data_IF_223290199056
#
_entry.id   IF_223290199056
#
_cell.length_a   1.000
_cell.length_b   1.000
_cell.length_c   1.000
_cell.angle_alpha   90.00
_cell.angle_beta   90.00
_cell.angle_gamma   90.00
#
_symmetry.space_group_name_H-M   'P 1'
#
loop_
_entity.id
_entity.type
_entity.pdbx_description
1 polymer ?
#
# COMPACT_ATOMS: atom_id res chain seq x y z
N UNK A 1 -7.06 3.90 10.13
CA UNK A 1 -6.94 4.71 9.03
C UNK A 1 -8.06 4.82 8.08
N UNK A 2 -8.56 5.41 7.76
CA UNK A 2 -9.92 5.78 6.78
C UNK A 2 -9.59 6.74 5.35
N UNK A 3 -9.15 6.41 4.33
CA UNK A 3 -8.74 7.04 3.05
C UNK A 3 -9.35 6.72 1.93
N UNK A 4 -10.01 7.77 1.50
CA UNK A 4 -10.59 8.31 0.58
C UNK A 4 -10.70 6.79 -0.85
N UNK A 5 -11.65 6.03 -1.56
CA UNK A 5 -11.89 4.88 -2.53
C UNK A 5 -11.30 5.98 -3.68
N UNK A 6 -10.49 4.86 -4.42
CA UNK A 6 -9.72 4.91 -5.50
C UNK A 6 -10.77 4.57 -6.45
N UNK A 7 -10.79 5.26 -7.77
CA UNK A 7 -11.31 4.79 -8.73
C UNK A 7 -10.59 4.69 -10.33
N UNK A 8 -11.52 4.38 -11.56
CA UNK A 8 -11.06 4.26 -13.17
C UNK A 8 -10.58 5.94 -13.13
N UNK A 9 -9.48 6.30 -13.36
CA UNK A 9 -9.26 7.57 -13.73
C UNK A 9 -8.81 8.07 -13.20
N UNK A 10 -8.77 7.82 -11.97
CA UNK A 10 -7.76 8.86 -10.68
C UNK A 10 -6.39 8.55 -11.14
N UNK A 11 -5.68 9.53 -10.64
CA UNK A 11 -4.44 10.01 -10.57
C UNK A 11 -3.36 9.60 -9.55
N UNK A 12 -2.09 8.97 -9.75
CA UNK A 12 -0.91 8.89 -9.24
C UNK A 12 -0.35 10.21 -8.78
N UNK A 13 0.39 10.13 -7.70
CA UNK A 13 1.75 11.22 -7.63
C UNK A 13 2.29 11.59 -8.80
N UNK A 14 2.52 10.72 -9.63
CA UNK A 14 3.51 10.75 -10.80
C UNK A 14 2.92 11.37 -12.20
N UNK A 15 1.27 11.65 -11.64
CA UNK A 15 0.57 11.62 -13.07
C UNK A 15 0.30 10.46 -13.85
N UNK A 16 0.31 9.37 -13.69
CA UNK A 16 -0.14 8.10 -14.28
C UNK A 16 -1.86 7.96 -13.48
N UNK A 17 -2.46 7.51 -14.76
CA UNK A 17 -4.34 7.20 -14.62
C UNK A 17 -4.55 5.93 -14.43
N UNK A 18 -5.11 5.25 -13.65
CA UNK A 18 -5.71 3.98 -13.27
C UNK A 18 -6.38 3.91 -14.41
N UNK A 19 -6.19 2.57 -14.93
CA UNK A 19 -7.15 1.83 -16.40
C UNK A 19 -8.57 1.44 -15.87
N UNK A 20 -9.28 1.08 -17.16
CA UNK A 20 -9.97 -0.09 -16.87
C UNK A 20 -9.16 -1.61 -16.95
N UNK A 21 -9.78 -2.66 -16.46
CA UNK A 21 -11.81 -2.19 -16.46
C UNK A 21 -12.19 -2.20 -15.03
N UNK A 22 -11.12 -1.98 -13.71
CA UNK A 22 -11.43 -1.65 -12.67
C UNK A 22 -12.69 -3.07 -12.26
N UNK A 23 -13.80 -2.73 -10.95
CA UNK A 23 -14.51 -3.67 -10.83
C UNK A 23 -16.11 -2.92 -11.18
N UNK A 24 -16.49 -3.40 -12.59
CA UNK A 24 -17.36 -2.56 -13.02
C UNK A 24 -18.89 -2.70 -12.00
N UNK A 25 -19.33 -3.75 -11.51
CA UNK A 25 -19.88 -3.77 -10.31
C UNK A 25 -20.39 -2.92 -9.35
N UNK A 26 -18.81 -2.34 -9.17
CA UNK A 26 -18.89 -1.50 -8.09
C UNK A 26 -18.85 -0.01 -7.93
N UNK A 27 -19.88 0.63 -8.31
CA UNK A 27 -19.93 2.21 -8.56
C UNK A 27 -19.24 3.35 -7.27
N UNK A 28 -18.15 3.98 -7.32
CA UNK A 28 -18.02 5.37 -6.32
C UNK A 28 -17.96 6.25 -7.25
N UNK A 29 -19.12 7.06 -6.50
CA UNK A 29 -19.19 8.42 -6.83
C UNK A 29 -19.77 8.10 -9.06
N UNK A 30 -20.20 6.77 -8.97
CA UNK A 30 -20.46 6.85 -10.56
C UNK A 30 -19.92 6.23 -11.38
N UNK A 31 -18.14 6.30 -11.09
CA UNK A 31 -16.95 5.26 -12.01
C UNK A 31 -17.50 3.77 -11.11
N UNK A 32 -16.44 2.89 -12.09
CA UNK A 32 -15.69 1.74 -11.06
C UNK A 32 -15.00 2.03 -10.16
N UNK A 33 -15.53 0.81 -8.95
CA UNK A 33 -14.30 1.24 -8.11
C UNK A 33 -12.74 0.70 -8.40
N UNK A 34 -11.18 1.09 -7.88
CA UNK A 34 -10.42 0.48 -8.40
C UNK A 34 -9.82 -0.44 -7.54
N UNK A 35 -9.48 -1.52 -7.68
CA UNK A 35 -8.85 -2.47 -6.75
C UNK A 35 -7.28 -3.19 -6.83
N UNK A 36 -6.91 -3.71 -5.58
CA UNK A 36 -5.44 -4.24 -5.97
C UNK A 36 -5.74 -5.21 -7.27
N UNK A 37 -4.48 -4.88 -8.16
CA UNK A 37 -3.78 -5.51 -8.87
C UNK A 37 -4.45 -4.89 -10.31
N UNK A 38 -5.17 -3.45 -10.23
CA UNK A 38 -5.77 -3.14 -11.57
C UNK A 38 -4.68 -2.35 -12.26
N UNK A 39 -4.46 -1.99 -13.87
CA UNK A 39 -3.49 -1.54 -14.28
C UNK A 39 -3.40 -0.16 -14.16
N UNK A 40 -2.64 0.81 -13.86
CA UNK A 40 -2.05 2.04 -13.96
C UNK A 40 -0.87 2.14 -14.96
N UNK A 41 -1.45 3.16 -15.93
CA UNK A 41 -0.16 3.51 -16.62
C UNK A 41 -0.30 5.30 -17.65
N UNK A 42 0.47 6.08 -17.51
CA UNK A 42 0.30 7.59 -17.61
C UNK A 42 2.55 7.58 -18.11
N UNK A 43 2.34 8.80 -18.02
CA UNK A 43 3.31 9.30 -18.01
C UNK A 43 5.10 8.65 -17.71
N UNK A 44 4.83 8.74 -16.36
CA UNK A 44 5.58 7.92 -15.49
C UNK A 44 5.86 6.27 -16.07
N UNK A 45 4.58 5.60 -15.88
CA UNK A 45 4.43 4.48 -15.98
C UNK A 45 3.91 3.89 -17.66
N UNK A 46 5.54 3.96 -17.99
CA UNK A 46 5.28 4.09 -20.11
C UNK A 46 5.39 3.13 -20.48
N UNK A 47 6.66 2.08 -19.77
CA UNK A 47 7.12 1.12 -20.82
C UNK A 47 6.32 -0.27 -20.17
N UNK A 48 5.37 -0.69 -19.36
CA UNK A 48 4.48 -1.74 -18.94
C UNK A 48 3.57 -1.02 -17.96
N UNK A 49 2.29 -1.39 -18.44
CA UNK A 49 1.01 -1.33 -17.30
C UNK A 49 1.68 -1.53 -16.31
N UNK A 50 1.53 -0.58 -14.92
CA UNK A 50 2.05 -0.66 -13.70
C UNK A 50 0.67 -1.73 -12.70
N UNK A 51 0.93 -1.70 -11.71
CA UNK A 51 -0.13 -2.82 -10.64
C UNK A 51 -0.38 -1.64 -9.30
N UNK A 52 -1.83 -1.87 -9.25
CA UNK A 52 -2.00 -1.21 -8.15
C UNK A 52 -1.26 -2.49 -6.97
N UNK A 53 -0.43 -2.35 -5.69
CA UNK A 53 -0.05 -3.18 -5.07
C UNK A 53 -0.39 -3.76 -4.10
N UNK A 54 -1.09 -2.51 -3.36
CA UNK A 54 -1.41 -2.53 -1.75
C UNK A 54 -2.78 -1.58 -1.85
N UNK A 55 -3.55 -2.54 -1.42
CA UNK A 55 -5.29 -1.57 -0.58
C UNK A 55 -5.58 -1.72 0.76
N UNK A 56 -6.74 -2.02 1.08
CA UNK A 56 -7.44 -2.18 2.37
C UNK A 56 -7.96 -3.69 2.00
N UNK A 57 -7.49 -3.96 2.84
CA UNK A 57 -7.51 -5.74 3.14
C UNK A 57 -9.11 -5.95 3.77
N UNK A 58 -9.65 -4.55 4.53
CA UNK A 58 -10.76 -5.45 5.07
C UNK A 58 -12.05 -4.75 4.03
N UNK A 59 -12.04 -4.00 3.57
CA UNK A 59 -13.24 -3.46 2.12
C UNK A 59 -12.82 -4.34 0.73
N UNK A 60 -13.32 -5.41 0.75
CA UNK A 60 -13.14 -5.84 -0.25
C UNK A 60 -14.12 -5.81 -1.41
N UNK A 61 -14.01 -5.52 -2.88
CA UNK A 61 -14.25 -4.83 -3.53
C UNK A 61 -14.57 -5.81 -4.92
N UNK A 62 -15.57 -6.74 -4.94
CA UNK A 62 -15.20 -7.98 -6.16
C UNK A 62 -14.49 -8.75 -5.59
N UNK A 63 -14.33 -9.33 -4.61
CA UNK A 63 -13.63 -10.15 -3.98
C UNK A 63 -12.00 -9.69 -3.75
N UNK A 64 -11.37 -8.59 -4.50
CA UNK A 64 -10.59 -7.61 -4.22
C UNK A 64 -10.36 -7.06 -3.08
N UNK A 65 -8.94 -6.92 -3.01
CA UNK A 65 -9.00 -5.43 -1.81
C UNK A 65 -9.09 -4.39 -2.12
N UNK A 66 -9.81 -3.28 -1.59
CA UNK A 66 -10.31 -1.91 -2.27
C UNK A 66 -8.99 -0.88 -2.78
N UNK A 67 -8.61 -0.02 -3.71
CA UNK A 67 -7.72 0.43 -3.45
C UNK A 67 -8.42 1.99 -2.96
N UNK A 68 -6.90 2.57 -2.30
CA UNK A 68 -7.29 4.06 -1.99
C UNK A 68 -6.39 4.80 -1.98
N UNK A 69 -6.91 6.14 -1.67
CA UNK A 69 -5.93 6.98 -1.62
C UNK A 69 -4.36 6.51 -0.20
N UNK A 70 -3.48 6.24 -1.30
CA UNK A 70 -1.63 5.81 -0.65
C UNK A 70 -1.51 4.63 -0.86
N UNK A 71 -2.56 4.30 -1.23
CA UNK A 71 -2.06 2.42 -2.23
C UNK A 71 -0.99 2.88 -3.11
N UNK A 72 -0.24 1.66 -2.76
CA UNK A 72 1.05 1.25 -4.00
C UNK A 72 0.55 1.23 -4.94
N UNK A 73 1.45 1.30 -6.20
CA UNK A 73 1.57 1.29 -7.55
C UNK A 73 2.63 1.30 -8.40
N UNK A 74 2.99 -0.04 -8.76
CA UNK A 74 4.19 -1.07 -8.97
C UNK A 74 4.27 -1.02 -10.46
N UNK A 75 5.11 -0.26 -11.09
CA UNK A 75 5.38 0.02 -12.72
C UNK A 75 6.37 -0.27 -13.52
N UNK A 76 6.80 0.27 -14.73
CA UNK A 76 8.13 0.12 -15.13
C UNK A 76 7.93 1.52 -15.63
N UNK A 77 9.29 2.14 -15.92
CA UNK A 77 9.24 3.12 -16.78
C UNK A 77 10.64 2.93 -18.11
N UNK A 78 10.60 3.66 -18.69
CA UNK A 78 12.01 3.71 -19.61
C UNK A 78 12.97 4.83 -18.87
N UNK A 79 14.19 4.38 -18.52
CA UNK A 79 15.19 5.15 -18.24
C UNK A 79 15.86 5.67 -19.71
N UNK A 80 16.85 6.74 -19.22
CA UNK A 80 17.09 7.13 -19.94
C UNK A 80 18.51 6.72 -21.32
N UNK A 81 18.84 5.48 -20.84
CA UNK A 81 19.51 4.32 -21.64
C UNK A 81 18.15 3.32 -22.41
N UNK A 82 17.30 3.65 -22.30
CA UNK A 82 16.23 2.79 -22.72
C UNK A 82 15.92 1.48 -22.59
N UNK A 83 16.35 1.09 -20.97
CA UNK A 83 16.49 0.13 -20.35
C UNK A 83 14.94 0.53 -19.44
N UNK A 84 14.28 -0.89 -19.12
CA UNK A 84 13.66 -0.70 -18.14
C UNK A 84 13.98 -0.06 -16.97
N UNK A 85 13.30 0.72 -15.57
CA UNK A 85 13.66 0.78 -14.60
C UNK A 85 12.15 0.85 -13.51
N UNK A 86 12.52 -0.07 -12.86
CA UNK A 86 10.88 -0.06 -11.75
C UNK A 86 10.64 1.27 -11.06
N UNK A 87 9.30 1.59 -11.10
CA UNK A 87 9.16 2.92 -10.19
C UNK A 87 8.00 2.28 -9.36
N UNK A 88 8.11 2.88 -7.95
CA UNK A 88 6.78 2.82 -7.00
C UNK A 88 6.12 4.26 -7.17
N UNK A 89 4.91 4.23 -6.87
CA UNK A 89 4.55 5.67 -7.01
C UNK A 89 2.73 5.21 -5.82
N UNK A 90 2.69 6.45 -5.60
CA UNK A 90 1.03 6.23 -4.96
C UNK A 90 0.09 6.42 -5.52
N UNK A 91 -1.26 6.17 -5.26
CA UNK A 91 -2.29 7.14 -5.75
C UNK A 91 -2.34 8.77 -5.03
N UNK A 92 -2.68 9.54 -5.62
CA UNK A 92 -2.86 10.56 -5.22
C UNK A 92 -4.66 11.36 -4.70
N UNK A 93 -5.46 11.23 -5.95
CA UNK A 93 -6.82 11.12 -6.36
C UNK A 93 -7.68 10.22 -5.87
N UNK A 94 -8.81 10.24 -5.10
CA UNK A 94 -9.87 9.40 -4.81
C UNK A 94 -11.17 10.39 -4.28
N UNK A 95 -11.96 9.28 -4.11
CA UNK A 95 -13.49 9.95 -4.20
C UNK A 95 -13.47 10.60 -2.40
N UNK A 96 -13.83 11.83 -2.07
CA UNK A 96 -14.13 12.11 -0.10
C UNK A 96 -14.82 11.43 0.09
N UNK A 97 -16.16 11.06 -0.75
CA UNK A 97 -17.20 10.56 0.17
C UNK A 97 -17.42 8.75 0.25
N UNK A 98 -16.22 8.15 -0.10
CA UNK A 98 -16.47 6.99 0.31
C UNK A 98 -14.78 6.81 0.94
N UNK A 99 -15.01 6.28 2.11
CA UNK A 99 -13.37 6.26 2.66
C UNK A 99 -13.23 4.47 3.28
N UNK A 100 -12.45 4.27 2.54
CA UNK A 100 -11.94 2.85 3.05
C UNK A 100 -11.03 2.75 3.94
N UNK A 101 -11.29 1.98 4.92
CA UNK A 101 -10.68 2.01 6.02
C UNK A 101 -9.58 0.70 5.95
N UNK A 102 -8.36 0.82 6.61
CA UNK A 102 -7.18 -0.45 7.35
C UNK A 102 -7.68 -0.69 8.72
N UNK A 103 -8.23 -1.86 9.01
CA UNK A 103 -7.50 -1.87 10.48
C UNK A 103 -6.77 -2.48 10.32
N UNK A 104 -5.55 -1.79 10.87
CA UNK A 104 -3.96 -2.10 11.52
C UNK A 104 -4.04 -4.02 11.31
N UNK A 105 -3.91 -4.53 10.56
CA UNK A 105 -3.38 -5.95 10.89
C UNK A 105 -1.89 -5.85 11.08
N UNK A 106 -1.49 -6.07 12.25
CA UNK A 106 -0.11 -5.64 12.83
C UNK A 106 0.11 -7.64 11.96
N UNK A 107 0.69 -7.39 11.53
CA UNK A 107 1.58 -8.60 11.09
C UNK A 107 2.28 -8.98 11.89
N UNK A 108 2.25 -10.23 12.76
CA UNK A 108 2.91 -10.30 13.41
C UNK A 108 4.63 -10.48 12.93
N UNK A 109 5.61 -10.02 13.51
CA UNK A 109 7.01 -10.29 12.49
C UNK A 109 6.98 -11.55 13.05
N UNK A 110 7.76 -12.31 12.02
CA UNK A 110 8.33 -13.71 12.31
C UNK A 110 8.33 -14.07 13.38
N UNK A 111 7.82 -15.48 13.61
CA UNK A 111 8.67 -16.18 15.02
C UNK A 111 10.11 -15.88 15.29
N UNK A 112 10.44 -15.98 14.43
CA UNK A 112 12.18 -15.42 14.78
C UNK A 112 12.55 -14.29 15.32
N UNK A 113 11.53 -12.96 14.43
CA UNK A 113 12.03 -11.91 15.11
C UNK A 113 11.16 -11.79 16.24
N UNK A 114 9.81 -12.63 16.71
CA UNK A 114 9.73 -12.17 17.79
C UNK A 114 10.50 -12.92 18.91
N UNK A 115 10.90 -14.69 18.68
CA UNK A 115 12.00 -14.57 19.73
C UNK A 115 13.16 -14.09 20.35
N UNK A 116 13.57 -13.39 19.04
CA UNK A 116 14.70 -11.70 19.06
C UNK A 116 14.16 -11.22 20.31
N UNK A 117 12.61 -10.69 19.82
CA UNK A 117 12.61 -9.47 20.61
C UNK A 117 12.20 -10.29 22.12
N UNK A 118 11.78 -11.02 22.34
CA UNK A 118 11.78 -11.64 23.84
C UNK A 118 13.16 -11.86 24.33
N UNK A 119 13.95 -12.25 23.68
CA UNK A 119 15.32 -12.59 24.09
C UNK A 119 15.95 -10.99 24.79
N UNK A 120 15.69 -10.20 24.04
CA UNK A 120 16.33 -9.12 23.66
C UNK A 120 15.62 -8.20 25.34
N UNK A 121 14.23 -8.21 25.23
CA UNK A 121 13.71 -7.31 26.34
C UNK A 121 13.98 -8.53 27.95
N UNK A 122 14.09 -9.75 27.92
CA UNK A 122 15.07 -9.98 28.77
C UNK A 122 16.42 -9.64 29.28
N UNK A 123 17.53 -9.61 28.18
CA UNK A 123 18.45 -9.32 28.42
C UNK A 123 18.64 -7.41 29.19
N UNK A 124 17.81 -6.86 28.31
CA UNK A 124 17.53 -5.51 28.94
C UNK A 124 16.71 -5.46 30.33
N UNK A 125 16.34 -6.25 30.60
CA UNK A 125 15.70 -6.13 32.02
C UNK A 125 16.42 -6.42 33.26
N UNK A 126 17.95 -7.62 32.46
CA UNK A 126 18.64 -8.41 33.46
C UNK A 126 19.80 -7.36 33.75
N UNK A 127 20.21 -6.66 32.69
CA UNK A 127 21.35 -5.34 32.97
C UNK A 127 20.60 -4.02 33.44
N UNK A 128 19.38 -3.88 33.19
CA UNK A 128 18.76 -2.62 34.39
C UNK A 128 18.72 -3.23 35.43
N UNK A 129 18.40 -4.53 36.21
CA UNK A 129 19.00 -4.60 37.56
C UNK A 129 20.34 -5.03 37.84
N UNK A 130 20.84 -5.47 36.70
CA UNK A 130 22.23 -4.97 37.25
C UNK A 130 23.19 -3.40 37.33
N UNK A 131 22.60 -2.97 37.09
CA UNK A 131 23.17 -1.49 36.53
C UNK A 131 21.99 -0.58 38.17
N UNK A 132 21.05 -0.86 38.38
CA UNK A 132 20.45 -0.82 39.76
C UNK A 132 21.35 -0.96 41.22
N UNK A 133 22.16 -2.71 40.68
CA UNK A 133 22.43 -2.80 42.03
C UNK A 133 23.56 -2.53 41.89
N UNK A 134 24.14 -1.92 40.96
CA UNK A 134 25.78 -1.08 40.73
C UNK A 134 25.76 0.69 41.74
N UNK A 135 24.30 0.75 41.37
CA UNK A 135 24.07 2.43 42.16
C UNK A 135 23.30 2.46 43.10
N UNK A 136 23.47 1.31 43.88
CA UNK A 136 23.13 1.35 45.65
C UNK A 136 24.33 0.83 46.50
#
# INVERSE_FOLDING_TARGET
MSFPAARVGDVTVTGDAILPPGVPTVLIGGLPAACVGDKVSGLVINYAPGIIATGGFTVLIGGRPAARVTSMVNGLTIGPLGVPVPVATTILKGQPNVLIGDMGVAVPPPPEVQAQLTAMDEEVKRKKAELEEKES
#
